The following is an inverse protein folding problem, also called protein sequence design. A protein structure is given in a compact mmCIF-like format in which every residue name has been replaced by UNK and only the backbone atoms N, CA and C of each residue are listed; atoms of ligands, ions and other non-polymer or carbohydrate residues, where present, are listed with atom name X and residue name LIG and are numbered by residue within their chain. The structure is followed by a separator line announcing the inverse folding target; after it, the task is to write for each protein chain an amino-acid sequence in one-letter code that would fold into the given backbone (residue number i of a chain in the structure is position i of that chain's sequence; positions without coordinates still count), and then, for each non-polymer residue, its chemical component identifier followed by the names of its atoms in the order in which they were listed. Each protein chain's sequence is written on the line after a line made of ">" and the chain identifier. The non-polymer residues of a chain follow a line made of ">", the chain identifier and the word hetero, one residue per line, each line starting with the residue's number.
data_IF_572592722132
#
_entry.id   IF_572592722132
#
_cell.length_a   1.000
_cell.length_b   1.000
_cell.length_c   1.000
_cell.angle_alpha   90.00
_cell.angle_beta   90.00
_cell.angle_gamma   90.00
#
_symmetry.space_group_name_H-M   'P 1'
#
loop_
_entity.id
_entity.type
_entity.pdbx_description
1 polymer ?
#
# COMPACT_ATOMS: atom_id res chain seq x y z
N UNK A 1 -44.34 26.95 60.28
CA UNK A 1 -43.87 28.74 60.33
C UNK A 1 -42.35 29.24 60.17
N UNK A 2 -42.12 29.99 59.47
CA UNK A 2 -40.71 29.87 58.87
C UNK A 2 -40.21 29.43 57.90
N UNK A 3 -39.34 29.93 56.80
CA UNK A 3 -39.26 30.89 56.34
C UNK A 3 -39.16 31.03 54.71
N UNK A 4 -39.81 31.56 53.63
CA UNK A 4 -38.70 31.47 52.20
C UNK A 4 -37.50 32.61 52.30
N UNK A 5 -36.53 31.77 51.29
CA UNK A 5 -35.70 32.78 50.97
C UNK A 5 -35.29 32.40 49.66
N UNK A 6 -35.47 33.35 48.53
CA UNK A 6 -35.35 33.06 47.23
C UNK A 6 -33.92 34.02 46.79
N UNK A 7 -32.58 33.13 46.77
CA UNK A 7 -31.48 34.36 46.23
C UNK A 7 -31.70 34.13 44.89
N UNK A 8 -32.50 35.68 44.51
CA UNK A 8 -31.71 36.04 43.10
C UNK A 8 -30.47 36.00 42.61
N UNK A 9 -29.61 35.26 41.90
CA UNK A 9 -28.34 35.57 41.47
C UNK A 9 -28.41 36.55 39.75
N UNK A 10 -27.84 37.38 40.08
CA UNK A 10 -28.11 38.21 39.19
C UNK A 10 -27.32 37.76 37.90
N UNK A 11 -27.30 37.44 36.68
CA UNK A 11 -26.98 37.48 35.33
C UNK A 11 -24.58 38.12 35.58
N UNK A 12 -23.93 37.48 35.33
CA UNK A 12 -22.66 38.13 33.97
C UNK A 12 -23.00 37.41 32.53
N UNK A 13 -23.45 38.26 31.65
CA UNK A 13 -22.90 38.69 30.28
C UNK A 13 -21.97 38.72 30.25
N UNK A 14 -21.09 37.66 29.95
CA UNK A 14 -19.32 37.54 29.65
C UNK A 14 -19.24 38.02 28.08
N UNK A 15 -19.52 39.49 28.14
CA UNK A 15 -19.05 39.57 26.53
C UNK A 15 -17.58 38.90 26.24
N UNK A 16 -17.79 37.53 25.97
CA UNK A 16 -16.79 37.16 24.99
C UNK A 16 -16.46 38.01 23.82
N UNK A 17 -15.17 38.90 23.47
CA UNK A 17 -14.23 39.19 22.95
C UNK A 17 -14.19 38.58 21.76
N UNK A 18 -14.96 39.01 20.13
CA UNK A 18 -14.61 37.79 18.87
C UNK A 18 -12.87 37.58 19.19
N UNK A 19 -12.49 36.93 19.87
CA UNK A 19 -11.16 36.49 19.12
C UNK A 19 -10.87 35.88 18.11
N UNK A 20 -10.65 37.09 17.17
CA UNK A 20 -10.12 36.46 15.72
C UNK A 20 -8.70 35.99 15.54
N UNK A 21 -9.61 35.01 15.88
CA UNK A 21 -8.33 33.72 15.19
C UNK A 21 -7.61 33.77 14.22
N UNK A 22 -6.60 34.71 14.15
CA UNK A 22 -5.42 34.71 13.18
C UNK A 22 -4.77 33.69 12.68
N UNK A 23 -5.65 31.97 12.40
CA UNK A 23 -4.63 31.12 12.11
C UNK A 23 -3.89 31.60 10.77
N UNK A 24 -2.63 31.24 11.36
CA UNK A 24 -1.45 31.94 10.35
C UNK A 24 -1.80 30.62 9.60
N UNK A 25 -2.14 31.03 7.98
CA UNK A 25 -2.50 30.58 6.71
C UNK A 25 -1.13 30.60 5.67
N UNK A 26 -0.33 31.19 6.25
CA UNK A 26 1.53 30.71 5.71
C UNK A 26 1.75 29.52 6.32
N UNK A 27 1.26 28.69 4.90
CA UNK A 27 1.93 27.24 5.20
C UNK A 27 4.00 27.63 5.52
N UNK A 28 4.38 27.04 6.11
CA UNK A 28 5.75 27.17 5.91
C UNK A 28 6.16 25.71 5.05
N UNK A 29 6.25 26.51 3.96
CA UNK A 29 6.90 25.77 2.81
C UNK A 29 8.44 25.46 3.51
N UNK A 30 9.44 24.71 4.16
CA UNK A 30 10.00 24.69 4.21
C UNK A 30 11.29 23.81 2.82
N UNK A 31 11.90 24.94 2.30
CA UNK A 31 12.52 24.67 1.26
C UNK A 31 13.75 23.81 1.13
N UNK A 32 14.27 23.50 2.64
CA UNK A 32 14.67 22.17 2.96
C UNK A 32 14.54 20.91 2.74
N UNK A 33 12.93 20.98 2.76
CA UNK A 33 12.42 19.44 2.01
C UNK A 33 12.27 19.31 0.63
N UNK A 34 12.36 20.30 -0.18
CA UNK A 34 12.75 20.09 -1.82
C UNK A 34 14.01 20.11 -2.07
N UNK A 35 14.65 18.73 -1.79
CA UNK A 35 15.63 18.14 -2.83
C UNK A 35 15.46 18.02 -3.83
N UNK A 36 16.95 18.22 -4.32
CA UNK A 36 16.09 17.75 -6.03
C UNK A 36 16.30 16.30 -6.60
N UNK A 37 14.81 16.40 -7.32
CA UNK A 37 15.04 14.95 -7.68
C UNK A 37 15.80 14.16 -8.05
N UNK A 38 16.96 13.03 -8.09
CA UNK A 38 18.23 12.40 -8.44
C UNK A 38 17.36 11.09 -8.70
N UNK A 39 16.21 10.83 -8.41
CA UNK A 39 15.82 9.43 -9.52
C UNK A 39 15.78 9.20 -10.83
N UNK A 40 16.53 7.97 -10.80
CA UNK A 40 16.24 7.39 -12.69
C UNK A 40 15.59 6.41 -12.98
N UNK A 41 15.60 6.61 -13.88
CA UNK A 41 14.67 5.28 -14.77
C UNK A 41 15.32 4.10 -14.40
N UNK A 42 14.33 2.80 -14.04
CA UNK A 42 14.74 1.39 -13.53
C UNK A 42 13.97 0.71 -14.05
N UNK A 43 13.89 -0.61 -13.37
CA UNK A 43 12.61 -1.48 -13.83
C UNK A 43 11.18 -1.14 -13.06
N UNK A 44 10.16 -1.72 -13.52
CA UNK A 44 8.80 -1.55 -13.79
C UNK A 44 8.10 -2.25 -14.21
N UNK A 45 7.12 -2.20 -13.66
CA UNK A 45 6.03 -4.13 -13.56
C UNK A 45 6.43 -4.80 -13.18
N UNK A 46 5.67 -6.02 -13.36
CA UNK A 46 4.96 -5.69 -15.33
C UNK A 46 3.67 -5.54 -14.80
N UNK A 47 2.97 -4.78 -16.11
CA UNK A 47 1.77 -4.43 -15.97
C UNK A 47 1.15 -5.51 -16.84
N UNK A 48 -0.20 -6.13 -17.18
CA UNK A 48 -1.23 -6.94 -17.20
C UNK A 48 -2.43 -6.26 -17.89
N UNK A 49 -2.17 -6.65 -19.19
CA UNK A 49 -3.23 -5.75 -19.82
C UNK A 49 -4.18 -6.60 -20.34
N UNK A 50 -5.76 -7.31 -20.40
CA UNK A 50 -6.57 -7.62 -20.64
C UNK A 50 -7.19 -7.15 -21.73
N UNK A 51 -6.78 -8.45 -22.98
CA UNK A 51 -7.24 -7.96 -24.15
C UNK A 51 -8.59 -8.87 -24.76
N UNK A 52 -9.26 -8.80 -25.64
CA UNK A 52 -10.47 -9.47 -26.30
C UNK A 52 -9.83 -10.74 -26.40
N UNK A 53 -8.79 -11.22 -26.71
CA UNK A 53 -8.53 -12.82 -27.08
C UNK A 53 -7.34 -13.19 -26.29
N UNK A 54 -6.45 -12.49 -25.94
CA UNK A 54 -4.75 -12.54 -25.57
C UNK A 54 -4.36 -11.56 -24.18
N UNK A 55 -3.84 -11.58 -23.15
CA UNK A 55 -3.28 -10.65 -22.42
C UNK A 55 -2.15 -10.29 -22.92
N UNK A 56 -1.42 -8.95 -22.98
CA UNK A 56 -0.33 -7.91 -22.99
C UNK A 56 0.22 -7.97 -21.93
N UNK A 57 1.57 -8.11 -21.63
CA UNK A 57 2.41 -7.77 -20.34
C UNK A 57 3.33 -6.96 -21.09
N UNK A 58 3.20 -6.05 -20.39
CA UNK A 58 4.56 -4.92 -20.72
C UNK A 58 5.63 -4.55 -18.92
N UNK A 59 6.70 -4.72 -19.41
CA UNK A 59 7.56 -4.43 -18.32
C UNK A 59 8.68 -3.59 -18.62
N UNK A 60 9.38 -2.96 -17.90
CA UNK A 60 10.84 -2.14 -17.93
C UNK A 60 11.90 -2.95 -16.99
N UNK A 61 12.60 -3.37 -17.88
CA UNK A 61 13.98 -4.46 -16.99
C UNK A 61 15.17 -3.77 -16.84
N UNK A 62 16.24 -4.09 -16.60
CA UNK A 62 17.39 -2.86 -16.62
C UNK A 62 18.42 -4.50 -17.24
N UNK A 63 19.06 -4.43 -18.17
CA UNK A 63 20.01 -5.19 -18.98
C UNK A 63 21.16 -4.03 -19.56
N UNK A 64 22.78 -4.56 -18.57
CA UNK A 64 23.45 -3.53 -18.82
C UNK A 64 23.54 -2.78 -17.91
N UNK A 65 23.24 -2.22 -17.44
CA UNK A 65 22.78 -0.82 -16.41
C UNK A 65 21.84 -0.01 -17.12
N UNK A 66 21.00 -0.38 -18.26
CA UNK A 66 20.13 0.54 -18.92
C UNK A 66 18.55 -0.25 -18.95
N UNK A 67 17.74 0.74 -18.66
CA UNK A 67 16.48 0.34 -19.05
C UNK A 67 16.25 -0.14 -20.39
N UNK A 68 15.29 -1.03 -20.06
CA UNK A 68 14.74 -1.89 -22.04
C UNK A 68 12.85 -2.33 -21.56
N UNK A 69 12.35 -1.96 -22.56
CA UNK A 69 11.45 -2.34 -22.57
C UNK A 69 10.97 -3.89 -23.26
N UNK A 70 10.24 -4.62 -22.39
CA UNK A 70 9.89 -5.69 -22.77
C UNK A 70 8.25 -5.81 -22.97
N UNK A 71 7.47 -6.23 -24.32
CA UNK A 71 6.42 -7.07 -24.51
C UNK A 71 6.29 -8.38 -24.62
N UNK A 72 5.15 -9.29 -23.59
CA UNK A 72 4.99 -10.60 -23.95
C UNK A 72 3.48 -10.58 -24.32
N UNK A 73 2.88 -11.39 -25.33
CA UNK A 73 1.56 -11.64 -25.43
C UNK A 73 1.28 -13.26 -24.98
N UNK A 74 0.02 -13.33 -24.28
CA UNK A 74 -0.01 -14.90 -23.51
C UNK A 74 -1.57 -15.11 -24.02
N UNK A 75 -1.94 -16.16 -24.64
CA UNK A 75 -2.98 -16.38 -25.17
C UNK A 75 -3.67 -17.17 -23.94
N UNK A 76 -5.31 -17.02 -23.48
CA UNK A 76 -6.03 -17.14 -22.54
C UNK A 76 -6.46 -19.17 -22.42
N UNK A 77 -6.32 -18.74 -21.32
CA UNK A 77 -6.24 -18.82 -19.96
C UNK A 77 -5.16 -18.19 -19.20
N UNK A 78 -5.12 -17.19 -18.34
CA UNK A 78 -3.41 -16.68 -17.99
C UNK A 78 -3.19 -16.97 -16.86
N UNK A 79 -4.82 -17.03 -15.95
CA UNK A 79 -4.77 -17.60 -14.36
C UNK A 79 -4.15 -19.14 -14.17
N UNK A 80 -3.11 -18.56 -13.42
CA UNK A 80 -2.15 -19.61 -12.59
C UNK A 80 -0.71 -20.02 -13.44
N UNK A 81 -0.82 -19.10 -14.16
CA UNK A 81 0.71 -18.65 -15.12
C UNK A 81 1.68 -17.79 -13.55
N UNK A 82 3.08 -18.25 -14.31
CA UNK A 82 3.96 -17.69 -13.18
C UNK A 82 4.68 -16.47 -13.83
N UNK A 83 4.51 -15.47 -13.24
CA UNK A 83 5.00 -14.09 -13.88
C UNK A 83 6.27 -13.64 -12.99
N UNK A 84 7.25 -12.46 -13.71
CA UNK A 84 8.22 -12.70 -12.77
C UNK A 84 7.98 -10.90 -12.46
N UNK A 85 8.32 -10.19 -11.42
CA UNK A 85 8.62 -9.01 -10.55
C UNK A 85 9.99 -8.82 -11.19
N UNK A 86 10.77 -7.74 -11.26
CA UNK A 86 12.13 -7.40 -11.12
C UNK A 86 11.84 -5.88 -10.41
N UNK A 87 13.11 -6.38 -9.26
CA UNK A 87 13.20 -5.47 -8.48
C UNK A 87 14.52 -4.28 -8.91
N UNK A 88 14.95 -5.06 -9.28
CA UNK A 88 16.50 -4.37 -10.38
C UNK A 88 17.44 -5.60 -11.24
N UNK A 89 18.29 -5.55 -11.73
CA UNK A 89 19.17 -6.68 -12.63
C UNK A 89 19.38 -7.96 -12.05
N UNK A 90 19.41 -7.82 -10.32
CA UNK A 90 19.84 -8.98 -9.74
C UNK A 90 19.11 -9.47 -9.08
N UNK A 91 17.48 -8.75 -8.39
CA UNK A 91 16.99 -9.24 -7.33
C UNK A 91 15.54 -9.17 -8.25
N UNK A 92 14.72 -10.26 -8.57
CA UNK A 92 13.40 -10.77 -8.66
C UNK A 92 12.74 -11.55 -7.70
N UNK A 93 11.47 -11.51 -8.39
CA UNK A 93 10.44 -12.60 -7.62
C UNK A 93 9.44 -13.15 -8.38
N UNK A 94 8.58 -14.13 -8.03
CA UNK A 94 7.95 -15.03 -9.00
C UNK A 94 6.78 -14.52 -8.17
N UNK A 95 5.69 -14.39 -9.13
CA UNK A 95 4.29 -14.28 -8.36
C UNK A 95 3.48 -15.45 -9.55
N UNK A 96 2.09 -15.80 -8.99
CA UNK A 96 0.96 -16.46 -9.48
C UNK A 96 -0.03 -15.93 -10.05
N UNK A 97 -0.31 -15.65 -11.27
CA UNK A 97 -1.75 -14.64 -11.61
C UNK A 97 -2.75 -15.35 -10.85
N UNK A 98 -3.89 -15.08 -10.36
CA UNK A 98 -4.40 -15.41 -9.32
C UNK A 98 -5.66 -16.43 -10.71
N UNK A 99 -6.55 -17.20 -10.21
CA UNK A 99 -7.70 -17.53 -10.72
C UNK A 99 -9.25 -16.43 -11.07
N UNK A 100 -9.38 -15.78 -10.13
CA UNK A 100 -10.53 -15.21 -9.73
C UNK A 100 -10.01 -13.80 -9.12
N UNK A 101 -10.83 -12.68 -9.25
CA UNK A 101 -10.68 -12.16 -9.09
C UNK A 101 -12.11 -11.13 -8.54
N UNK A 102 -12.26 -11.79 -6.54
CA UNK A 102 -13.72 -11.30 -6.24
C UNK A 102 -13.18 -11.20 -4.92
N UNK A 103 -14.27 -10.05 -4.71
CA UNK A 103 -14.08 -9.09 -3.38
C UNK A 103 -14.18 -10.41 -2.28
N UNK A 104 -13.15 -9.79 -1.20
CA UNK A 104 -12.97 -10.61 0.07
C UNK A 104 -14.10 -10.10 0.97
N UNK A 105 -14.28 -11.26 1.82
CA UNK A 105 -14.69 -10.25 3.20
C UNK A 105 -13.99 -9.12 3.96
N UNK A 106 -15.21 -8.55 4.84
CA UNK A 106 -14.60 -7.48 5.90
C UNK A 106 -14.81 -7.86 7.29
N UNK A 107 -15.14 -8.96 7.48
CA UNK A 107 -15.14 -9.78 8.93
C UNK A 107 -14.25 -11.41 8.99
N UNK A 108 -13.51 -11.33 9.60
CA UNK A 108 -12.61 -12.50 10.47
C UNK A 108 -12.51 -12.54 11.56
N UNK A 109 -12.42 -13.76 12.02
CA UNK A 109 -12.06 -14.22 13.46
C UNK A 109 -11.23 -13.45 13.39
N UNK A 110 -10.60 -13.45 14.95
CA UNK A 110 -8.99 -12.70 15.24
C UNK A 110 -7.96 -13.83 15.17
N UNK A 111 -7.19 -14.06 14.64
CA UNK A 111 -6.12 -14.73 14.46
C UNK A 111 -5.27 -14.95 15.39
N UNK A 112 -4.50 -15.83 15.68
CA UNK A 112 -3.28 -15.82 17.09
C UNK A 112 -2.20 -14.53 16.61
N UNK A 113 -2.03 -14.48 15.59
CA UNK A 113 -0.84 -13.10 15.15
C UNK A 113 -1.43 -12.32 14.11
N UNK A 114 -1.73 -11.40 14.34
CA UNK A 114 -1.49 -10.09 13.34
C UNK A 114 -0.20 -8.99 13.39
N UNK A 115 -0.52 -8.76 12.18
CA UNK A 115 0.49 -7.27 12.18
C UNK A 115 -0.33 -6.28 10.97
N UNK A 116 -0.48 -5.10 11.33
CA UNK A 116 -1.11 -4.16 10.51
C UNK A 116 -0.33 -2.91 9.94
N UNK A 117 0.12 -2.49 9.14
CA UNK A 117 1.24 -1.90 8.45
C UNK A 117 0.49 -0.95 7.22
N UNK A 118 0.75 0.63 7.63
CA UNK A 118 -0.06 1.67 6.40
C UNK A 118 1.15 2.22 5.88
N UNK A 119 1.12 3.01 4.43
CA UNK A 119 1.57 4.41 4.17
C UNK A 119 2.87 3.73 3.58
N UNK A 120 2.74 3.04 2.88
CA UNK A 120 4.24 2.25 2.26
C UNK A 120 4.84 3.56 1.31
N UNK A 121 3.68 3.89 0.41
CA UNK A 121 3.82 4.38 -0.56
C UNK A 121 5.03 4.24 -1.63
N UNK A 122 4.83 3.10 -1.86
CA UNK A 122 5.96 2.71 -3.12
C UNK A 122 7.56 2.44 -2.76
N UNK A 123 7.83 3.00 -0.92
CA UNK A 123 8.89 2.45 -0.68
C UNK A 123 8.78 1.03 -0.06
N UNK A 124 9.62 0.10 -1.31
CA UNK A 124 9.80 -1.18 -1.09
C UNK A 124 10.61 -1.96 -0.62
N UNK A 125 11.62 -1.32 -0.60
CA UNK A 125 12.89 -1.94 0.30
C UNK A 125 12.88 -1.90 1.94
N UNK A 126 11.98 -0.76 2.19
CA UNK A 126 11.80 -0.91 3.55
C UNK A 126 10.98 -1.61 3.73
N UNK A 127 9.82 -1.41 2.79
CA UNK A 127 8.48 -2.63 3.37
C UNK A 127 9.57 -4.32 3.22
N UNK A 128 10.27 -4.37 2.20
CA UNK A 128 10.80 -5.96 2.54
C UNK A 128 11.40 -6.26 3.79
N UNK A 129 12.49 -5.33 4.09
CA UNK A 129 13.04 -5.21 5.20
C UNK A 129 12.03 -5.08 6.68
N UNK A 130 11.74 -4.86 6.47
CA UNK A 130 10.27 -5.07 7.35
C UNK A 130 9.58 -6.00 7.80
N UNK A 131 9.05 -6.57 6.57
CA UNK A 131 8.51 -8.03 6.44
C UNK A 131 9.56 -9.08 6.66
N UNK A 132 10.48 -9.28 6.41
CA UNK A 132 11.41 -10.20 6.81
C UNK A 132 11.91 -9.81 8.07
N UNK A 133 12.42 -8.75 9.03
CA UNK A 133 12.64 -8.53 10.49
C UNK A 133 11.44 -9.35 11.05
N UNK A 134 10.35 -8.92 10.95
CA UNK A 134 9.13 -9.65 11.66
C UNK A 134 8.91 -10.59 11.30
N UNK A 135 9.74 -11.93 10.44
CA UNK A 135 9.28 -13.34 10.12
C UNK A 135 7.78 -13.12 9.36
N UNK A 136 7.64 -11.75 8.64
CA UNK A 136 6.42 -12.69 7.61
C UNK A 136 6.43 -13.37 6.38
N UNK A 137 7.65 -12.51 5.90
CA UNK A 137 8.55 -13.48 4.85
C UNK A 137 10.13 -13.66 4.92
N UNK A 138 10.74 -14.59 4.55
CA UNK A 138 12.20 -14.58 4.24
C UNK A 138 12.64 -13.86 3.03
N UNK A 139 14.20 -13.93 3.00
CA UNK A 139 14.94 -13.44 2.22
C UNK A 139 14.57 -13.74 0.68
N UNK A 140 13.85 -15.21 0.20
CA UNK A 140 13.45 -15.86 -1.07
C UNK A 140 12.24 -14.82 -0.78
N UNK A 141 11.12 -14.40 -0.85
CA UNK A 141 10.30 -13.98 -0.63
C UNK A 141 8.83 -15.14 -0.51
N UNK A 142 9.46 -15.81 0.15
CA UNK A 142 8.54 -17.00 0.66
C UNK A 142 8.27 -16.51 2.50
N UNK A 143 6.42 -16.55 2.02
CA UNK A 143 5.68 -16.56 3.71
C UNK A 143 5.99 -17.10 4.49
N UNK A 144 6.05 -16.74 5.58
CA UNK A 144 6.92 -17.76 7.03
C UNK A 144 6.07 -17.33 8.24
N UNK A 145 4.53 -16.26 7.58
CA UNK A 145 4.11 -15.72 9.17
C UNK A 145 3.25 -17.25 9.84
N UNK A 146 3.22 -18.28 9.23
CA UNK A 146 2.22 -19.53 9.13
C UNK A 146 0.63 -18.83 8.90
N UNK A 147 -0.16 -19.37 10.07
CA UNK A 147 -1.39 -19.00 9.98
C UNK A 147 -1.65 -17.11 10.68
N UNK A 148 -0.85 -16.49 10.60
CA UNK A 148 -0.84 -15.34 10.70
C UNK A 148 -1.21 -14.38 9.72
N UNK A 149 -2.25 -13.36 10.29
CA UNK A 149 -2.78 -12.20 9.11
C UNK A 149 -1.71 -10.98 8.95
N UNK A 150 -1.26 -11.02 7.83
CA UNK A 150 -1.08 -9.41 7.57
C UNK A 150 -1.86 -7.97 7.19
N UNK A 151 -2.35 -7.33 7.60
CA UNK A 151 -3.14 -6.01 7.29
C UNK A 151 -2.28 -5.19 6.61
N UNK A 152 -2.92 -5.11 5.24
CA UNK A 152 -2.36 -3.08 4.45
C UNK A 152 -3.82 -2.35 4.57
N UNK A 153 -3.02 -1.41 5.40
CA UNK A 153 -4.10 -0.17 5.82
C UNK A 153 -4.26 0.39 4.82
N UNK A 154 -3.43 0.67 3.91
CA UNK A 154 -3.91 1.79 2.36
C UNK A 154 -2.73 2.83 2.43
N UNK A 155 -2.76 3.47 1.07
CA UNK A 155 -1.96 4.08 0.85
C UNK A 155 -0.09 3.40 0.11
N UNK A 156 -0.42 2.60 -0.22
CA UNK A 156 0.60 1.53 -1.35
C UNK A 156 1.19 2.27 -2.37
N UNK A 157 0.15 3.04 -2.84
CA UNK A 157 0.72 4.09 -4.16
C UNK A 157 1.38 5.65 -3.80
N UNK A 158 2.08 5.58 -5.07
CA UNK A 158 2.35 7.60 -4.73
C UNK A 158 3.62 7.27 -3.95
N UNK A 159 4.71 8.41 -4.12
CA UNK A 159 5.95 8.81 -3.79
C UNK A 159 7.28 7.87 -3.93
N UNK A 160 6.82 6.71 -3.21
CA UNK A 160 8.11 6.02 -3.67
C UNK A 160 8.52 5.40 -5.27
N UNK A 161 9.38 5.00 -5.54
CA UNK A 161 10.03 4.50 -6.92
C UNK A 161 9.41 3.01 -7.52
N UNK A 162 9.27 2.19 -6.26
CA UNK A 162 8.95 0.94 -6.57
C UNK A 162 7.72 0.19 -6.33
N UNK A 163 6.70 1.11 -6.88
CA UNK A 163 5.28 1.00 -6.17
C UNK A 163 4.44 -0.62 -7.16
N UNK A 164 5.18 -0.63 -8.05
CA UNK A 164 4.71 -1.97 -9.00
C UNK A 164 4.88 -3.15 -8.12
N UNK A 165 6.37 -2.93 -7.90
CA UNK A 165 6.92 -4.49 -7.27
C UNK A 165 6.48 -4.33 -5.66
N UNK A 166 6.04 -3.22 -4.95
CA UNK A 166 5.41 -3.31 -3.72
C UNK A 166 3.79 -4.25 -4.07
N UNK A 167 3.01 -3.76 -4.88
CA UNK A 167 1.87 -4.53 -5.35
C UNK A 167 2.24 -6.00 -5.28
N UNK A 168 2.80 -6.22 -6.85
CA UNK A 168 3.15 -7.38 -6.54
C UNK A 168 3.95 -7.98 -5.55
N UNK A 169 4.56 -7.89 -4.52
CA UNK A 169 5.00 -8.68 -4.11
C UNK A 169 3.69 -9.04 -2.85
N UNK A 170 3.16 -7.73 -2.46
CA UNK A 170 1.43 -8.23 -1.83
C UNK A 170 0.49 -9.00 -2.41
N UNK A 171 0.46 -9.18 -3.46
CA UNK A 171 -0.12 -9.71 -4.33
C UNK A 171 0.29 -11.78 -4.56
N UNK A 172 1.50 -11.76 -4.38
CA UNK A 172 2.26 -13.31 -4.32
C UNK A 172 2.05 -13.17 -2.63
N UNK A 173 2.32 -12.50 -1.46
CA UNK A 173 1.95 -12.97 -0.63
C UNK A 173 0.56 -13.37 -0.01
N UNK A 174 -0.18 -12.79 -0.73
CA UNK A 174 -1.92 -13.70 -0.35
C UNK A 174 -1.86 -14.79 -0.79
N UNK A 175 -1.69 -14.89 -1.77
CA UNK A 175 -1.38 -16.44 -2.71
C UNK A 175 -1.12 -17.04 -1.22
N UNK A 176 0.40 -16.98 -1.02
CA UNK A 176 0.81 -17.63 -0.19
C UNK A 176 0.58 -18.14 1.32
N UNK A 177 0.17 -16.91 1.69
CA UNK A 177 -0.78 -16.99 3.14
C UNK A 177 -1.58 -17.89 3.39
N UNK A 178 -2.49 -17.71 2.83
CA UNK A 178 -3.76 -18.31 1.88
C UNK A 178 -3.56 -20.14 1.76
N UNK A 179 -2.47 -20.49 1.28
CA UNK A 179 -1.70 -21.57 1.39
C UNK A 179 -1.20 -22.02 2.59
N UNK A 180 -0.47 -21.51 3.72
CA UNK A 180 -0.14 -21.84 5.02
C UNK A 180 -1.42 -21.68 5.99
N UNK A 181 -2.71 -21.56 5.36
CA UNK A 181 -3.75 -20.96 6.21
C UNK A 181 -3.75 -19.63 7.31
N UNK A 182 -2.62 -18.66 6.69
CA UNK A 182 -2.91 -17.40 7.44
C UNK A 182 -3.60 -17.05 6.10
N UNK A 183 -3.75 -14.77 6.16
CA UNK A 183 -4.15 -14.08 4.99
C UNK A 183 -3.62 -12.84 4.99
N UNK A 184 -3.13 -12.47 4.13
CA UNK A 184 -3.18 -11.27 3.70
C UNK A 184 -4.44 -10.30 2.98
N UNK A 185 -4.39 -8.96 3.56
CA UNK A 185 -5.84 -8.41 3.60
C UNK A 185 -5.33 -6.90 3.10
N UNK A 186 -5.80 -6.46 1.91
CA UNK A 186 -5.34 -5.01 1.28
C UNK A 186 -6.70 -4.85 1.15
N UNK A 187 -6.36 -3.25 2.11
CA UNK A 187 -7.21 -2.31 2.19
C UNK A 187 -6.87 -0.92 1.48
N UNK A 188 -7.99 -0.51 1.01
CA UNK A 188 -7.62 0.81 0.20
C UNK A 188 -7.43 1.91 0.92
N UNK A 189 -6.25 2.80 0.81
CA UNK A 189 -6.21 3.80 1.34
C UNK A 189 -6.82 4.82 -0.03
N UNK A 190 -6.90 6.35 0.33
CA UNK A 190 -6.80 7.82 -0.31
C UNK A 190 -5.83 7.37 -1.67
N UNK A 191 -4.92 7.25 -1.27
CA UNK A 191 -4.00 7.39 -2.01
C UNK A 191 -4.18 6.48 -3.30
N UNK A 192 -4.42 5.60 -2.94
CA UNK A 192 -4.80 4.11 -4.07
C UNK A 192 -5.88 4.86 -4.39
N UNK A 193 -7.04 4.86 -4.09
CA UNK A 193 -8.68 5.48 -5.08
C UNK A 193 -8.21 6.63 -5.77
N UNK A 194 -7.18 7.37 -5.07
CA UNK A 194 -7.13 8.49 -6.06
C UNK A 194 -6.32 8.11 -7.59
N UNK A 195 -5.64 7.23 -7.69
CA UNK A 195 -4.77 6.77 -8.64
C UNK A 195 -5.66 5.63 -9.41
N UNK A 196 -6.82 4.68 -8.86
CA UNK A 196 -7.68 4.01 -9.75
C UNK A 196 -8.83 5.25 -10.36
N UNK A 197 -9.17 5.97 -9.81
CA UNK A 197 -10.21 7.15 -10.47
C UNK A 197 -10.12 7.97 -11.53
N UNK A 198 -8.75 8.04 -11.93
CA UNK A 198 -8.18 9.15 -13.12
C UNK A 198 -8.35 8.46 -14.67
#
# INVERSE_FOLDING_TARGET
>A
MKTFTRIICLGWLVFCSTLSVSAQTKGHFSDKRLQADTSKAGCDGPYIFYEKEKAVIKQVIEKNGQPTNISEELAYPIAGKKLKCYVNDKESFTFKVQELLQNQPSVYAMPEKLIAISDIEGCFKEFKDFLIANKVMDKHYKWTFGKGHLVTVGDFFDRGLQVTQTLWLIYSLEEQAKKAGGKVHFILGNHDLMNMNN
#
